data_IF_897454475335
#
_entry.id   IF_897454475335
#
_cell.length_a   1.000
_cell.length_b   1.000
_cell.length_c   1.000
_cell.angle_alpha   90.00
_cell.angle_beta   90.00
_cell.angle_gamma   90.00
#
_symmetry.space_group_name_H-M   'P 1'
#
loop_
_entity.id
_entity.type
_entity.pdbx_description
1 polymer ?
#
# COMPACT_ATOMS: atom_id res chain seq x y z
N UNK A 1 -20.96 -1.98 28.13
CA UNK A 1 -20.29 -3.27 27.63
C UNK A 1 -19.35 -3.12 26.89
N UNK A 2 -17.77 -2.57 26.81
CA UNK A 2 -17.20 -2.54 26.03
C UNK A 2 -16.60 -3.23 25.55
N UNK A 3 -16.46 -3.82 24.27
CA UNK A 3 -16.63 -4.93 23.37
C UNK A 3 -15.05 -4.91 23.21
N UNK A 4 -14.14 -5.52 23.51
CA UNK A 4 -12.85 -5.72 23.28
C UNK A 4 -12.66 -5.82 21.57
N UNK A 5 -11.72 -4.71 21.16
CA UNK A 5 -11.35 -4.54 19.70
C UNK A 5 -10.17 -5.49 20.18
N UNK A 6 -10.84 -6.15 19.15
CA UNK A 6 -9.24 -7.42 19.00
C UNK A 6 -8.96 -7.13 17.83
N UNK A 7 -7.36 -6.29 18.24
CA UNK A 7 -6.33 -6.44 17.30
C UNK A 7 -5.64 -7.70 17.03
N UNK A 8 -6.41 -8.28 16.53
CA UNK A 8 -6.03 -9.72 15.79
C UNK A 8 -5.53 -9.84 14.74
N UNK A 9 -5.76 -8.35 13.76
CA UNK A 9 -5.28 -7.57 12.81
C UNK A 9 -3.84 -6.91 12.62
N UNK A 10 -3.82 -6.63 13.66
CA UNK A 10 -2.45 -6.16 13.92
C UNK A 10 -1.45 -7.03 14.74
N UNK A 11 -1.49 -8.12 14.01
CA UNK A 11 -0.64 -9.26 14.55
C UNK A 11 0.24 -9.70 13.32
N UNK A 12 1.50 -9.12 13.99
CA UNK A 12 2.78 -9.36 13.21
C UNK A 12 2.95 -8.75 11.77
N UNK A 13 3.85 -7.52 12.30
CA UNK A 13 4.37 -6.28 11.55
C UNK A 13 5.97 -7.15 10.94
N UNK A 14 5.72 -7.64 9.60
CA UNK A 14 7.05 -7.73 8.96
C UNK A 14 7.82 -6.49 8.82
N UNK A 15 8.89 -6.71 9.00
CA UNK A 15 10.18 -5.43 8.17
C UNK A 15 9.33 -4.34 7.35
N UNK A 16 9.06 -5.01 5.92
CA UNK A 16 8.11 -4.40 5.11
C UNK A 16 6.87 -3.60 5.62
N UNK A 17 6.53 -4.29 6.36
CA UNK A 17 5.08 -3.01 7.13
C UNK A 17 5.46 -1.72 7.33
N UNK A 18 6.69 -1.99 8.08
CA UNK A 18 7.46 -1.01 8.63
C UNK A 18 7.72 0.21 7.73
N UNK A 19 8.16 -0.03 6.65
CA UNK A 19 8.98 0.74 5.25
C UNK A 19 7.20 1.20 4.35
N UNK A 20 6.42 0.84 4.46
CA UNK A 20 5.00 1.04 3.76
C UNK A 20 4.95 2.37 3.77
N UNK A 21 5.03 3.31 4.97
CA UNK A 21 4.99 4.39 5.27
C UNK A 21 5.57 5.34 4.04
N UNK A 22 6.73 4.91 4.31
CA UNK A 22 8.06 5.17 3.44
C UNK A 22 8.00 5.81 2.36
N UNK A 23 7.60 4.40 1.72
CA UNK A 23 7.20 3.91 0.31
C UNK A 23 5.93 5.16 -0.40
N UNK A 24 4.77 4.70 0.51
CA UNK A 24 3.84 5.72 0.44
C UNK A 24 3.92 7.06 0.08
N UNK A 25 4.72 7.13 0.82
CA UNK A 25 4.89 8.74 0.92
C UNK A 25 5.66 9.48 -0.16
N UNK A 26 6.82 8.30 -0.94
CA UNK A 26 7.57 8.62 -2.05
C UNK A 26 6.98 8.44 -3.16
N UNK A 27 5.61 7.50 -3.49
CA UNK A 27 5.49 7.56 -4.56
C UNK A 27 4.07 8.46 -4.85
N UNK A 28 3.17 9.20 -3.38
CA UNK A 28 2.83 10.09 -3.35
C UNK A 28 3.15 11.19 -3.81
N UNK A 29 4.34 11.73 -3.50
CA UNK A 29 5.69 12.84 -3.41
C UNK A 29 5.77 13.09 -4.60
N UNK A 30 6.09 11.72 -5.75
CA UNK A 30 6.66 11.76 -7.10
C UNK A 30 5.51 12.00 -7.96
N UNK A 31 3.58 12.39 -7.44
CA UNK A 31 2.67 12.85 -8.07
C UNK A 31 2.90 14.44 -8.11
N UNK A 32 1.77 14.97 -9.86
CA UNK A 32 2.05 16.70 -10.07
C UNK A 32 1.48 17.12 -8.57
N UNK A 33 0.64 16.55 -8.09
CA UNK A 33 0.01 17.58 -6.77
C UNK A 33 0.62 17.33 -5.47
N UNK A 34 1.66 16.55 -5.52
CA UNK A 34 2.53 16.73 -4.57
C UNK A 34 2.59 17.54 -3.42
N UNK A 35 2.14 17.35 -1.87
CA UNK A 35 2.51 18.70 -1.07
C UNK A 35 4.15 18.62 -0.68
N UNK A 36 4.45 19.58 -0.79
CA UNK A 36 6.26 20.23 -1.38
C UNK A 36 6.78 19.97 0.58
N UNK A 37 8.16 19.28 0.70
CA UNK A 37 8.54 19.08 1.80
C UNK A 37 9.38 17.71 1.65
N UNK A 38 10.66 18.27 2.47
CA UNK A 38 11.79 17.01 2.53
C UNK A 38 11.09 15.73 2.79
N UNK A 39 12.12 14.63 2.45
CA UNK A 39 10.51 13.17 2.51
C UNK A 39 10.82 12.86 3.30
N UNK A 40 10.96 12.83 5.02
CA UNK A 40 11.07 12.62 6.47
C UNK A 40 9.99 13.44 6.60
N UNK A 41 9.56 14.19 6.65
CA UNK A 41 8.01 15.09 6.84
C UNK A 41 6.94 14.42 6.24
N UNK A 42 7.21 13.87 4.57
CA UNK A 42 6.16 13.39 3.91
C UNK A 42 6.31 11.82 4.52
N UNK A 43 7.47 11.09 4.73
CA UNK A 43 7.17 10.24 5.91
C UNK A 43 6.75 10.07 7.39
N UNK A 44 6.44 11.14 7.84
CA UNK A 44 6.23 10.78 9.28
C UNK A 44 4.57 11.15 9.09
N UNK A 45 4.35 12.53 7.98
CA UNK A 45 3.00 12.30 7.68
C UNK A 45 1.85 11.40 7.58
N UNK A 46 2.63 9.93 6.41
CA UNK A 46 2.00 9.29 5.94
C UNK A 46 2.12 7.80 7.28
N UNK A 47 2.93 8.06 7.84
CA UNK A 47 2.69 7.14 9.34
C UNK A 47 1.86 7.32 9.98
N UNK A 48 1.83 8.92 10.47
CA UNK A 48 0.66 9.46 11.45
C UNK A 48 -1.10 9.48 10.64
N UNK A 49 -1.25 9.19 9.30
CA UNK A 49 -2.43 8.90 8.79
C UNK A 49 -2.62 7.51 8.91
N UNK A 50 -1.77 6.68 8.79
CA UNK A 50 -1.62 5.08 8.85
C UNK A 50 -2.33 4.72 10.50
N UNK A 51 -1.04 5.46 11.47
CA UNK A 51 -1.81 5.09 12.65
C UNK A 51 -2.72 5.73 13.23
N UNK A 52 -3.85 7.04 12.51
CA UNK A 52 -4.91 7.36 12.80
C UNK A 52 -5.93 6.39 12.32
N UNK A 53 -5.56 5.76 11.04
CA UNK A 53 -6.44 5.27 10.14
C UNK A 53 -6.80 3.67 10.98
N UNK A 54 -5.52 3.48 11.74
CA UNK A 54 -5.32 2.25 12.60
C UNK A 54 -5.92 1.85 14.15
N UNK A 55 -6.13 3.66 14.54
CA UNK A 55 -6.62 3.67 15.89
C UNK A 55 -7.70 3.64 15.84
N UNK A 56 -8.26 4.92 14.98
CA UNK A 56 -9.52 5.55 14.79
C UNK A 56 -10.41 5.64 13.54
N UNK A 57 -10.06 4.73 12.91
CA UNK A 57 -10.46 4.46 11.30
C UNK A 57 -11.37 3.62 11.44
N UNK A 58 -12.24 3.03 10.36
CA UNK A 58 -13.00 2.53 9.86
C UNK A 58 -12.68 1.04 9.07
N UNK A 59 -13.47 0.18 8.74
CA UNK A 59 -12.88 -0.99 7.67
C UNK A 59 -13.33 -0.04 6.21
N UNK A 60 -14.07 0.78 6.19
CA UNK A 60 -13.87 1.46 4.99
C UNK A 60 -13.06 2.20 4.93
N UNK A 61 -12.26 2.83 5.49
CA UNK A 61 -11.45 3.80 5.53
C UNK A 61 -10.44 3.47 5.49
N UNK A 62 -9.75 2.09 6.03
CA UNK A 62 -8.84 1.17 5.81
C UNK A 62 -8.76 0.87 4.43
N UNK A 63 -9.46 0.27 3.79
CA UNK A 63 -10.26 -0.22 2.42
C UNK A 63 -9.93 0.21 1.17
N UNK A 64 -10.34 1.71 1.77
CA UNK A 64 -10.07 3.28 0.69
C UNK A 64 -8.72 3.19 0.80
N UNK A 65 -7.66 3.76 1.84
CA UNK A 65 -6.57 3.46 1.89
C UNK A 65 -5.90 2.52 0.84
N UNK A 66 -6.23 0.80 0.96
CA UNK A 66 -5.22 0.27 0.43
C UNK A 66 -6.25 0.32 -1.11
N UNK A 67 -6.72 0.67 -1.73
CA UNK A 67 -7.53 1.13 -2.58
C UNK A 67 -6.13 2.00 -3.49
N UNK A 68 -6.26 3.22 -2.31
CA UNK A 68 -5.58 4.44 -3.15
C UNK A 68 -4.27 3.68 -3.22
N UNK A 69 -3.66 3.06 -2.08
CA UNK A 69 -1.99 2.46 -2.81
C UNK A 69 -2.05 1.78 -3.76
N UNK A 70 -3.09 0.81 -4.02
CA UNK A 70 -3.16 0.24 -5.27
C UNK A 70 -3.41 0.67 -6.45
N UNK A 71 -4.08 2.25 -6.46
CA UNK A 71 -3.78 3.01 -7.98
C UNK A 71 -2.50 3.28 -8.00
N UNK A 72 -2.11 3.81 -7.10
CA UNK A 72 -0.67 4.55 -6.70
C UNK A 72 0.64 3.21 -7.24
N UNK A 73 0.44 1.72 -6.82
CA UNK A 73 1.34 1.33 -7.51
C UNK A 73 1.26 0.68 -9.26
N UNK A 74 0.10 0.36 -9.47
CA UNK A 74 -0.21 -0.02 -10.29
C UNK A 74 -0.10 1.20 -11.71
N UNK A 75 -0.48 2.46 -11.44
CA UNK A 75 0.35 3.26 -12.23
C UNK A 75 2.08 3.34 -12.28
N UNK A 76 2.56 3.14 -11.69
CA UNK A 76 4.01 3.62 -11.66
C UNK A 76 4.11 2.21 -12.19
N UNK A 77 3.24 0.87 -12.60
CA UNK A 77 4.05 -0.11 -13.36
C UNK A 77 3.47 -0.23 -14.97
N UNK A 78 2.18 0.26 -14.46
CA UNK A 78 2.02 1.08 -15.55
C UNK A 78 2.63 1.72 -16.96
N UNK A 79 3.62 2.58 -16.22
CA UNK A 79 4.16 3.76 -16.77
C UNK A 79 3.60 4.55 -16.65
N UNK A 80 2.16 4.81 -16.34
CA UNK A 80 0.86 5.80 -16.83
C UNK A 80 1.87 6.97 -15.46
N UNK A 81 1.97 6.98 -14.56
CA UNK A 81 2.47 7.69 -13.73
C UNK A 81 3.98 7.68 -12.72
N UNK A 82 4.76 8.70 -12.80
CA UNK A 82 5.89 9.05 -12.28
C UNK A 82 6.09 8.20 -10.34
N UNK A 83 7.05 7.61 -10.23
CA UNK A 83 7.08 6.98 -9.28
C UNK A 83 8.60 5.74 -9.42
N UNK A 84 9.37 5.90 -7.96
CA UNK A 84 10.20 5.02 -7.83
C UNK A 84 9.91 3.38 -7.88
N UNK A 85 10.38 2.68 -9.21
CA UNK A 85 9.46 1.00 -9.41
C UNK A 85 10.09 0.14 -8.11
N UNK A 86 11.26 0.68 -7.23
CA UNK A 86 11.51 -0.06 -5.88
C UNK A 86 10.46 0.18 -4.83
N UNK A 87 10.20 1.17 -4.66
CA UNK A 87 9.15 2.10 -3.93
C UNK A 87 7.75 1.24 -4.18
N UNK A 88 7.36 1.47 -5.23
CA UNK A 88 6.31 0.99 -6.07
C UNK A 88 5.70 -0.96 -5.34
N UNK A 89 7.22 -1.94 -6.08
CA UNK A 89 7.45 -2.87 -5.62
C UNK A 89 7.16 -3.06 -4.08
N UNK A 90 8.00 -2.89 -3.37
CA UNK A 90 7.72 -2.95 -1.88
C UNK A 90 6.19 -2.88 -1.32
N UNK A 91 5.41 -1.19 -1.98
CA UNK A 91 4.23 -1.03 -1.16
C UNK A 91 3.42 -1.53 -2.04
N UNK A 92 3.87 -2.32 -3.19
CA UNK A 92 2.73 -3.58 -3.57
C UNK A 92 3.03 -4.95 -3.30
N UNK A 93 4.31 -4.80 -2.99
CA UNK A 93 4.16 -6.49 -1.85
C UNK A 93 3.65 -6.40 -0.89
N UNK A 94 3.36 -5.57 0.16
CA UNK A 94 2.73 -5.09 1.72
C UNK A 94 1.38 -5.37 1.26
N UNK A 95 0.75 -4.37 0.39
CA UNK A 95 -0.36 -4.34 -0.22
C UNK A 95 -1.17 -5.64 -0.44
N UNK A 96 -0.53 -6.63 -1.40
CA UNK A 96 -1.13 -7.88 -1.78
C UNK A 96 -0.88 -8.92 -0.65
N UNK A 97 0.47 -8.86 0.30
CA UNK A 97 -0.01 -9.33 1.54
C UNK A 97 -1.02 -9.70 2.03
N UNK A 98 -1.48 -8.18 2.75
CA UNK A 98 -2.57 -7.46 3.07
C UNK A 98 -4.03 -8.48 2.73
N UNK A 99 -4.03 -7.95 1.51
CA UNK A 99 -5.38 -8.37 0.61
C UNK A 99 -5.25 -10.16 0.84
N UNK A 100 -4.30 -11.02 0.97
CA UNK A 100 -4.27 -12.42 1.04
C UNK A 100 -5.03 -12.72 2.44
N UNK A 101 -4.32 -11.65 3.65
CA UNK A 101 -4.75 -11.86 4.99
C UNK A 101 -6.42 -11.67 4.35
N UNK A 102 -6.93 -10.58 3.84
CA UNK A 102 -8.47 -10.27 4.15
C UNK A 102 -9.23 -12.13 3.07
N UNK A 103 -8.72 -12.71 2.98
CA UNK A 103 -9.44 -13.55 2.13
C UNK A 103 -10.40 -14.75 2.56
N UNK A 104 -10.29 -14.56 4.26
CA UNK A 104 -11.37 -15.13 5.06
C UNK A 104 -12.47 -14.76 5.00
N UNK A 105 -13.13 -13.86 4.61
CA UNK A 105 -14.06 -12.88 5.26
C UNK A 105 -15.24 -12.71 5.01
N UNK A 106 -16.15 -12.96 4.53
CA UNK A 106 -17.68 -13.21 3.97
C UNK A 106 -17.96 -11.73 3.65
N UNK A 107 -18.73 -10.78 1.91
CA UNK A 107 -19.40 -10.10 2.25
C UNK A 107 -18.33 -9.36 1.41
N UNK A 108 -19.53 -7.98 0.77
CA UNK A 108 -19.01 -7.26 -0.18
C UNK A 108 -17.23 -6.58 -0.44
N UNK A 109 -17.42 -6.37 0.77
CA UNK A 109 -15.64 -6.07 0.87
C UNK A 109 -14.78 -6.81 0.11
N UNK A 110 -15.06 -8.21 0.27
CA UNK A 110 -13.84 -9.46 -0.36
C UNK A 110 -14.12 -9.56 -2.21
N UNK A 111 -15.31 -8.63 -2.35
CA UNK A 111 -15.45 -8.61 -3.92
C UNK A 111 -14.27 -7.50 -4.75
N UNK A 112 -14.51 -6.71 -3.73
CA UNK A 112 -13.69 -5.75 -4.02
C UNK A 112 -12.24 -5.47 -4.00
N UNK A 113 -11.74 -6.26 -3.15
CA UNK A 113 -10.60 -6.86 -2.60
C UNK A 113 -9.83 -8.04 -3.39
N UNK A 114 -11.00 -8.55 -4.13
CA UNK A 114 -9.94 -9.19 -5.24
C UNK A 114 -9.98 -8.90 -6.70
N UNK A 115 -10.55 -7.93 -7.14
CA UNK A 115 -10.09 -6.90 -8.42
C UNK A 115 -8.72 -6.36 -7.94
N UNK A 116 -8.75 -6.02 -6.60
CA UNK A 116 -7.29 -4.98 -5.93
C UNK A 116 -6.47 -6.27 -6.20
N UNK A 117 -6.25 -7.23 -6.26
CA UNK A 117 -5.30 -8.09 -6.01
C UNK A 117 -5.02 -8.76 -7.12
N UNK A 118 -5.95 -9.19 -7.70
CA UNK A 118 -5.48 -9.40 -9.26
C UNK A 118 -4.61 -8.18 -10.30
N UNK A 119 -5.21 -6.70 -10.02
CA UNK A 119 -4.60 -5.93 -10.38
C UNK A 119 -3.17 -5.76 -9.89
N UNK A 120 -2.64 -5.77 -8.31
CA UNK A 120 -0.98 -5.75 -7.38
C UNK A 120 -0.43 -7.21 -8.02
N UNK A 121 -1.41 -8.51 -8.29
CA UNK A 121 -0.46 -9.13 -8.75
C UNK A 121 0.67 -9.18 -10.18
N UNK A 122 -0.38 -8.48 -10.73
CA UNK A 122 -0.06 -8.07 -12.36
C UNK A 122 1.11 -6.83 -11.85
N UNK A 123 1.01 -5.63 -11.51
CA UNK A 123 1.39 -5.39 -11.04
C UNK A 123 2.80 -4.93 -10.43
N UNK A 124 3.07 -6.25 -9.71
CA UNK A 124 4.47 -6.80 -8.58
C UNK A 124 4.83 -7.39 -9.78
N UNK A 125 4.45 -8.85 -10.42
CA UNK A 125 4.97 -9.11 -11.72
C UNK A 125 6.03 -8.26 -12.81
N UNK A 126 5.28 -7.19 -13.77
CA UNK A 126 5.97 -6.60 -13.99
C UNK A 126 6.54 -5.53 -13.53
N UNK A 127 6.96 -4.75 -12.28
CA UNK A 127 7.95 -4.09 -11.58
C UNK A 127 8.85 -5.10 -11.25
N UNK A 128 8.62 -6.22 -10.86
CA UNK A 128 10.12 -7.33 -10.71
C UNK A 128 10.78 -7.67 -12.20
N UNK A 129 10.37 -7.60 -13.38
CA UNK A 129 10.73 -8.00 -14.49
C UNK A 129 11.51 -7.01 -14.91
N UNK A 130 11.13 -5.98 -14.41
CA UNK A 130 12.13 -4.11 -14.93
C UNK A 130 13.08 -3.65 -13.87
N UNK A 131 12.77 -4.63 -12.74
CA UNK A 131 14.21 -4.14 -11.87
C UNK A 131 15.06 -5.05 -11.84
N UNK A 132 14.85 -6.86 -12.18
CA UNK A 132 15.60 -7.62 -12.64
C UNK A 132 16.19 -7.17 -13.66
N UNK A 133 15.79 -6.37 -15.10
CA UNK A 133 16.77 -5.66 -16.27
C UNK A 133 17.15 -4.56 -16.10
N UNK A 134 17.08 -3.96 -14.76
CA UNK A 134 17.72 -2.67 -14.74
C UNK A 134 18.74 -2.70 -14.09
N UNK A 135 19.22 -3.80 -13.08
CA UNK A 135 19.88 -4.91 -12.32
C UNK A 135 21.25 -5.10 -13.42
N UNK A 136 21.25 -5.64 -14.57
CA UNK A 136 21.55 -6.12 -15.08
C UNK A 136 22.21 -5.48 -16.16
N UNK A 137 22.88 -4.05 -16.19
CA UNK A 137 23.42 -3.31 -16.76
C UNK A 137 24.54 -2.38 -16.14
#
# INVERSE_FOLDING_TARGET
MSGRRRLDWLGLTPEPERELPTAVAALRASSRSAPAGPPQDLAATERRHVEHLILRGSRHSWLRYLAEVTDLVTGVAAGSRAGDPAAALLAGEVVLDHHRMLIGLPGPGYGRTAQDRAALESAVRSLRTHTTTGAGR
#
